data_IF_423870418359
#
_entry.id   IF_423870418359
#
_cell.length_a   1.000
_cell.length_b   1.000
_cell.length_c   1.000
_cell.angle_alpha   90.00
_cell.angle_beta   90.00
_cell.angle_gamma   90.00
#
_symmetry.space_group_name_H-M   'P 1'
#
loop_
_entity.id
_entity.type
_entity.pdbx_description
1 polymer ?
#
# COMPACT_ATOMS: atom_id res chain seq x y z
N UNK A 1 -21.94 21.96 -13.16
CA UNK A 1 -23.10 21.79 -13.48
C UNK A 1 -22.60 20.23 -13.70
N UNK A 2 -22.25 19.46 -12.39
CA UNK A 2 -22.51 18.36 -12.17
C UNK A 2 -23.31 17.31 -11.73
N UNK A 3 -24.00 16.43 -12.08
CA UNK A 3 -25.06 15.74 -12.20
C UNK A 3 -24.20 14.50 -10.43
N UNK A 4 -24.78 14.90 -9.53
CA UNK A 4 -25.08 14.34 -8.27
C UNK A 4 -26.65 13.41 -8.22
N UNK A 5 -26.62 11.99 -8.92
CA UNK A 5 -28.05 11.91 -8.50
C UNK A 5 -27.19 11.13 -7.14
N UNK A 6 -27.10 11.67 -6.32
CA UNK A 6 -27.00 11.00 -4.67
C UNK A 6 -27.98 10.37 -4.29
N UNK A 7 -27.78 8.33 -4.77
CA UNK A 7 -29.15 7.81 -4.17
C UNK A 7 -28.39 7.28 -2.55
N UNK A 8 -29.42 8.59 -2.17
CA UNK A 8 -29.03 8.59 -0.39
C UNK A 8 -29.25 7.10 -0.29
N UNK A 9 -28.56 5.93 -0.09
CA UNK A 9 -29.33 4.47 0.81
C UNK A 9 -29.03 4.68 2.09
N UNK A 10 -30.12 4.93 2.67
CA UNK A 10 -30.59 4.56 3.94
C UNK A 10 -30.97 3.38 5.18
N UNK A 11 -29.80 2.61 4.57
CA UNK A 11 -29.55 1.16 5.36
C UNK A 11 -29.07 1.35 6.34
N UNK A 12 -30.43 1.53 7.73
CA UNK A 12 -30.71 0.73 8.77
C UNK A 12 -29.95 1.40 9.64
N UNK A 13 -29.41 2.76 9.77
CA UNK A 13 -29.54 3.98 10.72
C UNK A 13 -28.34 5.12 10.25
N UNK A 14 -27.18 3.89 9.24
CA UNK A 14 -26.23 4.47 8.67
C UNK A 14 -26.65 5.52 7.44
N UNK A 15 -26.05 6.28 7.41
CA UNK A 15 -26.12 7.36 6.44
C UNK A 15 -24.63 6.86 4.86
N UNK A 16 -24.98 6.27 4.11
CA UNK A 16 -24.00 5.84 3.07
C UNK A 16 -24.18 7.33 1.99
N UNK A 17 -23.31 7.91 1.22
CA UNK A 17 -23.53 8.34 -0.26
C UNK A 17 -22.66 7.72 -1.42
N UNK A 18 -23.34 7.76 -2.04
CA UNK A 18 -22.56 6.87 -3.46
C UNK A 18 -22.10 7.89 -4.55
N UNK A 19 -20.54 7.97 -4.65
CA UNK A 19 -20.06 8.42 -5.81
C UNK A 19 -19.39 7.54 -6.65
N UNK A 20 -20.05 7.41 -8.20
CA UNK A 20 -18.95 6.28 -8.69
C UNK A 20 -18.15 7.29 -9.38
N UNK A 21 -16.63 7.28 -9.40
CA UNK A 21 -15.50 7.55 -10.76
C UNK A 21 -15.56 6.71 -11.59
N UNK A 22 -15.66 8.02 -12.69
CA UNK A 22 -15.65 7.32 -14.41
C UNK A 22 -14.65 6.97 -14.43
N UNK A 23 -13.36 6.51 -13.73
CA UNK A 23 -11.82 6.05 -14.63
C UNK A 23 -11.85 5.50 -14.18
N UNK A 24 -11.85 4.40 -12.59
CA UNK A 24 -11.46 3.27 -12.77
C UNK A 24 -12.39 2.20 -12.01
N UNK A 25 -13.41 2.68 -12.14
CA UNK A 25 -14.05 0.96 -12.12
C UNK A 25 -15.03 0.63 -10.91
N UNK A 26 -13.78 0.99 -9.63
CA UNK A 26 -14.14 1.05 -8.11
C UNK A 26 -15.61 1.86 -8.18
N UNK A 27 -16.81 1.72 -6.96
CA UNK A 27 -17.50 2.58 -6.91
C UNK A 27 -17.00 2.96 -4.82
N UNK A 28 -17.31 4.66 -4.81
CA UNK A 28 -17.14 5.12 -3.56
C UNK A 28 -18.01 5.32 -2.64
N UNK A 29 -18.42 4.63 -1.26
CA UNK A 29 -19.24 4.74 -0.18
C UNK A 29 -18.71 6.36 0.58
N UNK A 30 -18.82 7.59 0.79
CA UNK A 30 -18.90 7.73 2.33
C UNK A 30 -19.67 7.47 3.35
N UNK A 31 -18.91 7.22 5.00
CA UNK A 31 -19.00 6.42 5.90
C UNK A 31 -18.44 7.78 6.83
N UNK A 32 -19.11 8.43 7.92
CA UNK A 32 -18.38 9.48 9.22
C UNK A 32 -16.94 9.06 9.62
N UNK A 33 -16.40 7.65 9.50
CA UNK A 33 -15.55 7.23 9.92
C UNK A 33 -14.43 6.80 9.21
N UNK A 34 -14.52 6.76 7.72
CA UNK A 34 -14.02 6.57 6.25
C UNK A 34 -14.69 6.81 4.89
N UNK A 35 -14.02 6.76 3.83
CA UNK A 35 -14.51 6.24 2.90
C UNK A 35 -13.99 4.72 2.70
N UNK A 36 -15.11 4.28 1.82
CA UNK A 36 -15.22 3.31 1.53
C UNK A 36 -14.95 2.83 -0.28
N UNK A 37 -14.09 1.99 -0.38
CA UNK A 37 -14.27 1.74 -1.86
C UNK A 37 -14.36 0.02 -2.47
N UNK A 38 -15.27 0.27 -3.68
CA UNK A 38 -15.44 -1.50 -3.94
C UNK A 38 -15.48 -1.42 -5.45
N UNK A 39 -14.41 -2.30 -6.19
CA UNK A 39 -15.10 -3.10 -7.61
C UNK A 39 -15.94 -3.46 -7.45
N UNK A 40 -16.73 -3.98 -6.71
CA UNK A 40 -18.07 -4.95 -6.36
C UNK A 40 -19.37 -3.99 -7.34
N UNK A 41 -20.10 -4.57 -7.79
CA UNK A 41 -21.79 -4.51 -8.27
C UNK A 41 -22.78 -3.88 -7.54
N UNK A 42 -22.47 -2.79 -6.50
CA UNK A 42 -23.34 -2.57 -5.71
C UNK A 42 -24.96 -2.32 -5.82
N UNK A 43 -25.14 -2.02 -7.20
CA UNK A 43 -26.48 -2.34 -7.95
C UNK A 43 -27.13 -3.32 -7.81
N UNK A 44 -26.41 -4.36 -7.36
CA UNK A 44 -27.36 -5.37 -7.49
C UNK A 44 -27.40 -5.94 -6.07
N UNK A 45 -28.86 -6.42 -5.67
CA UNK A 45 -29.26 -6.33 -4.49
C UNK A 45 -28.53 -7.42 -3.65
N UNK A 46 -28.14 -8.40 -4.35
CA UNK A 46 -27.59 -9.74 -3.45
C UNK A 46 -25.64 -9.33 -2.86
N UNK A 47 -25.50 -8.46 -3.65
CA UNK A 47 -24.13 -7.86 -3.97
C UNK A 47 -24.24 -7.03 -2.66
N UNK A 48 -25.55 -6.13 -2.73
CA UNK A 48 -24.92 -5.01 -1.44
C UNK A 48 -25.64 -5.52 -0.58
N UNK A 49 -26.31 -6.74 -0.13
CA UNK A 49 -26.32 -7.60 1.30
C UNK A 49 -25.21 -7.78 1.69
N UNK A 50 -24.71 -8.31 1.21
CA UNK A 50 -23.45 -9.30 1.45
C UNK A 50 -22.12 -7.91 2.00
N UNK A 51 -22.46 -6.68 1.12
CA UNK A 51 -21.53 -5.27 1.40
C UNK A 51 -22.16 -4.99 2.96
N UNK A 52 -23.75 -4.97 2.87
CA UNK A 52 -23.48 -4.28 4.01
C UNK A 52 -23.86 -5.56 5.21
N UNK A 53 -23.73 -6.57 5.24
CA UNK A 53 -23.49 -7.61 5.98
C UNK A 53 -22.21 -7.25 7.00
N UNK A 54 -21.11 -7.00 6.00
CA UNK A 54 -20.08 -6.95 6.28
C UNK A 54 -19.66 -5.72 6.76
N UNK A 55 -20.28 -4.35 6.52
CA UNK A 55 -20.00 -3.27 6.83
C UNK A 55 -20.11 -3.20 8.28
N UNK A 56 -21.51 -4.16 9.01
CA UNK A 56 -21.68 -4.10 10.16
C UNK A 56 -21.27 -4.60 10.97
N UNK A 57 -20.51 -5.38 10.99
CA UNK A 57 -19.44 -6.47 10.88
C UNK A 57 -18.16 -5.62 11.41
N UNK A 58 -17.35 -5.24 10.30
CA UNK A 58 -16.15 -4.17 10.33
C UNK A 58 -16.39 -3.45 10.88
N UNK A 59 -17.66 -1.88 11.46
CA UNK A 59 -18.07 -1.23 11.77
C UNK A 59 -17.97 -1.70 13.30
N UNK A 60 -19.05 -3.20 14.21
CA UNK A 60 -18.65 -3.13 15.32
C UNK A 60 -17.17 -3.16 15.68
N UNK A 61 -16.33 -4.47 15.14
CA UNK A 61 -14.95 -4.68 15.16
C UNK A 61 -14.12 -3.10 15.50
N UNK A 62 -14.81 -2.28 15.09
CA UNK A 62 -13.91 -1.00 14.73
C UNK A 62 -14.15 0.12 16.04
N UNK A 63 -15.40 0.02 16.55
CA UNK A 63 -15.97 0.80 17.75
C UNK A 63 -15.55 0.16 19.09
N UNK A 64 -14.88 -1.14 18.95
CA UNK A 64 -14.28 -1.77 20.08
C UNK A 64 -12.74 -1.24 20.49
N UNK A 65 -12.71 -0.43 19.19
CA UNK A 65 -11.02 -0.08 19.02
C UNK A 65 -10.95 1.45 19.03
N UNK A 66 -12.29 2.10 18.28
CA UNK A 66 -12.23 3.76 19.00
C UNK A 66 -12.57 4.53 19.81
N UNK A 67 -12.56 3.41 20.90
CA UNK A 67 -12.75 4.00 22.56
C UNK A 67 -11.15 4.71 22.98
N UNK A 68 -10.32 4.34 22.31
CA UNK A 68 -8.74 4.41 22.86
C UNK A 68 -8.20 5.78 22.04
N UNK A 69 -8.62 6.22 20.71
CA UNK A 69 -8.14 7.44 20.04
C UNK A 69 -8.97 8.13 18.70
N UNK A 70 -9.38 9.17 18.53
CA UNK A 70 -9.51 9.93 17.75
C UNK A 70 -8.09 9.93 16.44
N UNK A 71 -7.75 8.79 16.06
CA UNK A 71 -6.72 8.73 15.09
C UNK A 71 -7.36 8.99 13.62
N UNK A 72 -8.92 8.14 13.47
CA UNK A 72 -9.28 7.61 12.75
C UNK A 72 -10.60 8.69 11.89
N UNK A 73 -10.23 9.40 10.55
CA UNK A 73 -11.50 9.97 10.05
C UNK A 73 -11.64 10.02 8.26
N UNK A 74 -12.61 9.90 7.73
CA UNK A 74 -12.83 10.17 6.46
C UNK A 74 -11.50 10.35 5.48
N UNK A 75 -11.36 11.39 6.26
CA UNK A 75 -9.76 11.97 5.15
C UNK A 75 -8.55 11.39 5.64
N UNK A 76 -8.19 10.53 6.22
CA UNK A 76 -7.09 9.86 6.69
C UNK A 76 -7.00 8.48 6.57
N UNK A 77 -8.63 7.74 6.62
CA UNK A 77 -8.81 6.43 6.53
C UNK A 77 -9.40 5.93 5.27
N UNK A 78 -9.46 4.74 4.39
CA UNK A 78 -10.11 4.21 3.48
C UNK A 78 -10.44 2.51 3.96
N UNK A 79 -11.77 2.27 4.07
CA UNK A 79 -12.11 0.67 3.86
C UNK A 79 -12.12 0.04 2.44
N UNK A 80 -11.31 -1.05 2.24
CA UNK A 80 -11.91 -1.57 0.86
C UNK A 80 -12.28 -2.67 1.04
N UNK A 81 -13.37 -3.03 0.16
CA UNK A 81 -13.89 -4.26 -0.22
C UNK A 81 -14.01 -5.28 -0.89
N UNK A 82 -13.96 -6.09 -1.12
CA UNK A 82 -13.72 -6.80 -2.55
C UNK A 82 -14.68 -8.36 -2.22
N UNK A 83 -15.42 -8.56 -3.43
CA UNK A 83 -16.49 -9.72 -2.79
C UNK A 83 -15.58 -10.84 -3.39
N UNK A 84 -15.39 -11.98 -2.93
CA UNK A 84 -14.66 -13.48 -3.52
C UNK A 84 -15.70 -14.50 -3.24
N UNK A 85 -15.04 -15.56 -3.83
CA UNK A 85 -15.51 -16.90 -3.58
C UNK A 85 -15.12 -17.50 -2.46
N UNK A 86 -15.43 -18.15 -1.42
CA UNK A 86 -14.61 -18.92 -0.63
C UNK A 86 -13.53 -20.37 -1.34
N UNK A 87 -13.22 -20.89 -0.58
CA UNK A 87 -13.18 -22.72 -1.11
C UNK A 87 -14.15 -23.74 -1.20
N UNK A 88 -15.30 -22.69 -0.93
CA UNK A 88 -17.07 -23.53 -1.02
C UNK A 88 -18.05 -23.33 -2.14
N UNK A 89 -17.10 -21.89 -2.48
CA UNK A 89 -17.90 -21.32 -3.69
C UNK A 89 -19.25 -20.51 -3.22
N UNK A 90 -18.95 -19.94 -1.26
CA UNK A 90 -19.73 -19.21 -1.42
C UNK A 90 -19.38 -17.66 -1.36
N UNK A 91 -20.42 -16.42 -1.74
CA UNK A 91 -19.51 -15.03 -1.55
C UNK A 91 -19.14 -14.39 -0.30
N UNK A 92 -18.19 -14.01 0.19
CA UNK A 92 -17.31 -13.52 0.69
C UNK A 92 -16.45 -12.53 0.78
N UNK A 93 -17.39 -11.65 1.74
CA UNK A 93 -16.31 -10.05 1.55
C UNK A 93 -14.89 -9.91 2.42
N UNK A 94 -14.41 -10.00 1.50
CA UNK A 94 -12.74 -9.36 1.67
C UNK A 94 -12.44 -7.76 2.01
N UNK A 95 -11.96 -7.62 3.17
CA UNK A 95 -11.19 -6.70 3.45
C UNK A 95 -9.82 -5.88 3.16
N UNK A 96 -9.86 -4.77 3.46
CA UNK A 96 -8.52 -4.13 4.39
C UNK A 96 -8.67 -2.67 4.60
N UNK A 97 -8.04 -2.15 5.62
CA UNK A 97 -8.14 -0.49 5.66
C UNK A 97 -6.97 -0.16 5.20
N UNK A 98 -6.95 1.62 4.91
CA UNK A 98 -5.75 1.72 4.59
C UNK A 98 -5.58 3.14 5.43
N UNK A 99 -4.47 3.33 6.28
CA UNK A 99 -4.43 4.53 6.85
C UNK A 99 -3.22 5.53 6.03
N UNK A 100 -3.34 6.86 5.24
CA UNK A 100 -2.65 7.77 4.57
C UNK A 100 -1.60 8.32 5.64
N UNK A 101 -1.77 8.82 6.78
CA UNK A 101 -0.65 9.33 7.57
C UNK A 101 0.43 8.32 7.45
N UNK A 102 0.08 7.47 7.86
CA UNK A 102 2.17 6.08 7.98
C UNK A 102 1.74 5.38 6.97
N UNK A 103 0.49 6.09 6.00
CA UNK A 103 1.25 5.17 4.76
C UNK A 103 1.43 3.18 4.66
N UNK A 104 -0.44 3.24 5.21
CA UNK A 104 -0.04 1.13 5.67
C UNK A 104 -1.13 0.82 5.34
N UNK A 105 -1.35 -0.36 5.34
CA UNK A 105 -2.47 -1.35 5.12
C UNK A 105 -2.44 -1.70 6.47
N UNK A 106 -3.78 -2.01 6.75
CA UNK A 106 -4.04 -3.05 7.79
C UNK A 106 -5.26 -3.32 8.60
N UNK A 107 -5.19 -4.42 9.32
CA UNK A 107 -6.66 -4.96 9.51
C UNK A 107 -7.05 -4.64 11.52
N UNK A 108 -7.84 -4.78 11.55
CA UNK A 108 -8.59 -4.55 12.98
C UNK A 108 -8.33 -5.77 13.78
N UNK A 109 -9.07 -6.79 12.77
CA UNK A 109 -8.32 -8.08 13.67
C UNK A 109 -7.19 -8.75 13.65
N UNK A 110 -6.44 -9.47 14.74
CA UNK A 110 -5.07 -10.03 14.46
C UNK A 110 -5.43 -11.02 13.57
N UNK A 111 -4.24 -10.53 12.11
CA UNK A 111 -4.28 -11.36 11.00
C UNK A 111 -2.71 -11.77 11.40
N UNK A 112 -2.01 -13.17 11.34
CA UNK A 112 -0.74 -12.97 10.30
C UNK A 112 -1.29 -13.03 9.31
N UNK A 113 0.39 -11.84 8.73
CA UNK A 113 0.54 -11.77 7.48
C UNK A 113 0.76 -12.96 6.49
N UNK A 114 0.01 -13.51 5.51
CA UNK A 114 0.07 -14.54 4.47
C UNK A 114 1.68 -14.50 4.31
N UNK A 115 2.29 -15.48 3.61
CA UNK A 115 3.38 -15.39 3.31
C UNK A 115 3.23 -14.64 1.74
N UNK A 116 2.45 -14.89 1.32
CA UNK A 116 2.64 -13.78 -0.25
C UNK A 116 2.66 -12.46 0.14
N UNK A 117 1.81 -11.69 1.05
CA UNK A 117 1.90 -10.83 1.52
C UNK A 117 3.52 -10.18 1.89
N UNK A 118 4.09 -11.31 2.67
CA UNK A 118 6.03 -11.02 2.51
C UNK A 118 6.74 -11.55 1.68
N UNK A 119 6.32 -11.87 0.27
CA UNK A 119 6.96 -12.31 -0.72
C UNK A 119 7.60 -13.20 -0.66
N UNK A 120 7.03 -14.44 0.22
CA UNK A 120 7.71 -15.53 0.76
C UNK A 120 9.09 -15.49 1.28
N UNK A 121 9.80 -14.27 1.72
CA UNK A 121 10.94 -13.80 2.43
C UNK A 121 11.77 -14.93 3.61
N UNK A 122 12.23 -15.67 3.71
CA UNK A 122 12.95 -16.09 4.53
C UNK A 122 13.89 -15.07 5.59
N UNK A 123 14.19 -15.09 6.70
CA UNK A 123 15.25 -14.52 7.13
C UNK A 123 14.45 -13.62 8.39
N UNK A 124 15.40 -12.36 8.59
CA UNK A 124 15.09 -11.61 10.07
C UNK A 124 13.75 -10.26 9.78
N UNK A 125 12.64 -10.47 10.51
CA UNK A 125 11.43 -9.52 10.22
C UNK A 125 11.41 -9.05 11.56
N UNK A 126 12.23 -8.46 11.29
CA UNK A 126 11.92 -6.76 12.53
C UNK A 126 10.48 -6.26 11.94
N UNK A 127 9.82 -5.30 12.74
CA UNK A 127 9.15 -4.58 12.65
C UNK A 127 9.59 -3.17 11.89
N UNK A 128 10.52 -3.15 11.68
CA UNK A 128 10.87 -2.13 11.04
C UNK A 128 11.40 -2.12 9.19
N UNK A 129 11.50 -3.80 8.92
CA UNK A 129 12.16 -4.48 8.20
C UNK A 129 10.18 -4.90 7.07
N UNK A 130 8.89 -5.09 8.19
CA UNK A 130 8.18 -5.85 7.81
C UNK A 130 7.37 -4.15 7.24
N UNK A 131 7.50 -3.22 8.04
CA UNK A 131 6.82 -1.73 7.25
C UNK A 131 7.22 -1.80 5.78
N UNK A 132 8.25 -2.06 5.30
CA UNK A 132 8.76 -1.94 3.98
C UNK A 132 7.30 -2.69 3.25
N UNK A 133 7.95 -4.15 3.68
CA UNK A 133 6.50 -4.79 2.52
C UNK A 133 5.06 -3.38 3.13
N UNK A 134 4.78 -3.83 4.09
CA UNK A 134 3.68 -3.27 4.31
C UNK A 134 3.20 -1.63 3.58
N UNK A 135 4.41 -0.86 3.46
CA UNK A 135 4.28 0.23 2.41
C UNK A 135 4.27 -0.10 1.27
N UNK A 136 4.73 -0.77 0.70
CA UNK A 136 4.78 -1.57 -1.08
C UNK A 136 3.06 -2.02 -1.00
N UNK A 137 2.41 -3.05 0.12
CA UNK A 137 0.85 -3.26 0.12
C UNK A 137 0.18 -1.66 0.37
N UNK A 138 0.61 -0.81 0.42
CA UNK A 138 -0.02 0.65 0.31
C UNK A 138 0.27 1.60 -0.59
N UNK A 139 1.23 1.26 -1.32
CA UNK A 139 1.65 1.86 -3.04
C UNK A 139 1.01 1.01 -3.54
N UNK A 140 1.23 0.12 -3.38
CA UNK A 140 0.22 -0.94 -4.48
C UNK A 140 -1.17 -0.61 -4.05
N UNK A 141 -2.25 -0.51 -3.43
CA UNK A 141 -3.33 0.07 -3.40
C UNK A 141 -3.69 1.35 -3.89
N UNK A 142 -2.99 2.27 -3.46
CA UNK A 142 -2.76 3.79 -4.44
C UNK A 142 -2.57 3.68 -5.93
N UNK A 143 -2.11 2.70 -6.50
CA UNK A 143 -2.05 2.33 -7.51
C UNK A 143 -3.27 1.30 -8.08
N UNK A 144 -4.04 0.69 -7.53
CA UNK A 144 -5.09 0.41 -7.64
C UNK A 144 -6.05 1.18 -8.30
N UNK A 145 -6.17 2.42 -7.29
CA UNK A 145 -7.02 3.50 -6.98
C UNK A 145 -6.60 5.23 -7.74
N UNK A 146 -5.84 4.98 -8.33
CA UNK A 146 -4.75 6.31 -8.88
C UNK A 146 -5.73 7.37 -9.10
N UNK A 147 -7.09 7.62 -9.07
CA UNK A 147 -8.12 8.47 -9.64
C UNK A 147 -8.85 9.09 -8.50
N UNK A 148 -8.75 8.30 -7.20
CA UNK A 148 -9.31 8.14 -5.69
C UNK A 148 -8.16 9.59 -5.17
N UNK A 149 -7.19 9.78 -5.23
CA UNK A 149 -5.73 11.04 -5.21
C UNK A 149 -4.80 11.02 -5.35
N UNK A 150 -4.46 12.29 -6.29
CA UNK A 150 -3.27 12.43 -6.53
C UNK A 150 -2.20 12.34 -5.72
N UNK A 151 -0.76 11.71 -5.99
CA UNK A 151 0.33 12.07 -4.98
C UNK A 151 0.87 13.53 -4.65
N UNK A 152 0.09 13.95 -3.80
CA UNK A 152 1.28 15.16 -3.29
C UNK A 152 2.91 15.46 -3.21
N UNK A 153 3.25 17.25 -3.51
CA UNK A 153 4.34 17.41 -3.75
C UNK A 153 5.42 16.67 -2.97
N UNK A 154 5.34 16.15 -1.84
CA UNK A 154 6.16 15.47 -0.70
C UNK A 154 6.43 14.01 -1.24
N UNK A 155 5.54 13.27 -2.05
CA UNK A 155 5.98 12.21 -2.46
C UNK A 155 6.43 12.01 -3.73
N UNK A 156 6.18 12.91 -4.38
CA UNK A 156 6.88 13.25 -5.78
C UNK A 156 8.69 13.48 -5.42
N UNK A 157 8.80 14.14 -4.20
CA UNK A 157 10.13 14.95 -4.17
C UNK A 157 10.82 13.71 -3.63
N UNK A 158 10.12 12.59 -2.48
CA UNK A 158 10.64 11.12 -2.15
C UNK A 158 10.48 10.38 -3.03
N UNK A 159 9.87 10.45 -4.22
CA UNK A 159 10.66 9.43 -5.39
C UNK A 159 11.37 10.07 -6.19
N UNK A 160 11.32 11.35 -6.56
CA UNK A 160 12.97 12.11 -6.90
C UNK A 160 14.35 11.77 -6.04
N UNK A 161 14.25 11.75 -4.94
CA UNK A 161 15.41 11.71 -4.03
C UNK A 161 15.47 10.02 -4.08
N UNK A 162 15.09 9.17 -4.58
CA UNK A 162 14.91 7.70 -4.20
C UNK A 162 15.35 7.22 -5.94
N UNK A 163 15.16 7.92 -6.83
CA UNK A 163 15.97 7.85 -7.84
C UNK A 163 17.19 8.70 -7.98
N UNK A 164 17.45 9.59 -7.68
CA UNK A 164 18.84 10.45 -7.87
C UNK A 164 19.72 9.51 -6.67
N UNK A 165 19.02 9.09 -5.86
CA UNK A 165 20.40 7.88 -5.43
C UNK A 165 20.64 6.70 -6.12
N UNK A 166 19.74 6.34 -6.17
CA UNK A 166 19.98 4.74 -7.37
C UNK A 166 20.50 5.38 -8.66
N UNK A 167 20.68 6.18 -9.42
CA UNK A 167 21.08 6.90 -10.22
C UNK A 167 22.92 7.09 -9.66
N UNK A 168 22.81 7.66 -8.47
CA UNK A 168 24.12 8.15 -7.42
C UNK A 168 24.93 6.64 -7.29
N UNK A 169 24.36 5.64 -6.94
CA UNK A 169 24.34 4.60 -6.55
C UNK A 169 25.47 3.55 -7.58
N UNK A 170 24.77 3.48 -8.63
CA UNK A 170 25.34 3.16 -10.25
C UNK A 170 26.58 3.96 -10.59
N UNK A 171 26.92 5.25 -10.26
CA UNK A 171 27.82 5.78 -10.38
C UNK A 171 29.06 5.73 -9.40
N UNK A 172 28.66 5.29 -8.17
CA UNK A 172 29.82 5.32 -6.96
C UNK A 172 30.04 3.56 -6.93
N UNK A 173 29.57 2.52 -6.72
CA UNK A 173 29.12 1.13 -6.95
C UNK A 173 29.17 0.61 -8.01
N UNK A 174 30.31 -0.33 -8.55
CA UNK A 174 30.17 -1.52 -9.34
C UNK A 174 29.34 -2.32 -9.24
N UNK A 175 28.26 -2.52 -7.86
CA UNK A 175 27.90 -3.30 -7.46
C UNK A 175 26.48 -2.99 -6.68
N UNK A 176 25.90 -2.20 -7.87
CA UNK A 176 24.62 -1.17 -7.12
C UNK A 176 23.77 -2.80 -6.76
N UNK A 177 23.00 -2.16 -5.62
CA UNK A 177 21.54 -2.34 -5.23
C UNK A 177 20.07 -2.28 -6.09
N UNK A 178 20.62 -1.18 -6.86
CA UNK A 178 19.26 -0.59 -7.96
C UNK A 178 18.91 -1.62 -8.73
N UNK A 179 17.30 -1.92 -8.43
CA UNK A 179 16.64 -3.01 -9.47
C UNK A 179 16.55 -1.98 -11.01
N UNK A 180 16.60 -1.03 -11.07
CA UNK A 180 16.85 -0.25 -12.56
C UNK A 180 18.24 0.19 -13.22
N UNK A 181 18.38 -0.21 -14.07
CA UNK A 181 19.49 0.95 -14.72
C UNK A 181 19.44 2.44 -14.75
N UNK A 182 21.05 2.89 -15.06
CA UNK A 182 20.93 3.71 -14.89
C UNK A 182 20.05 4.96 -16.28
N UNK A 183 19.53 3.96 -17.03
CA UNK A 183 18.81 4.94 -18.33
C UNK A 183 17.41 4.88 -18.19
N UNK A 184 16.93 3.59 -17.61
CA UNK A 184 15.81 3.66 -17.22
C UNK A 184 15.35 4.62 -15.82
N UNK A 185 16.02 4.37 -15.01
CA UNK A 185 16.51 5.74 -13.77
C UNK A 185 16.13 6.90 -14.22
N UNK A 186 16.85 7.70 -15.38
CA UNK A 186 16.74 8.88 -15.97
C UNK A 186 15.49 9.18 -16.74
N UNK A 187 15.16 8.06 -17.40
CA UNK A 187 13.39 8.30 -18.30
C UNK A 187 12.80 8.63 -17.36
N UNK A 188 12.56 7.74 -16.13
CA UNK A 188 11.68 7.68 -15.04
C UNK A 188 11.66 9.06 -14.20
N UNK A 189 12.93 9.98 -14.06
CA UNK A 189 13.00 10.68 -13.85
C UNK A 189 12.54 12.23 -15.03
N UNK A 190 12.65 11.54 -15.56
CA UNK A 190 12.22 13.00 -16.58
C UNK A 190 10.66 12.85 -17.25
N UNK A 191 10.10 11.47 -17.25
CA UNK A 191 8.77 11.50 -16.88
C UNK A 191 8.03 12.22 -15.43
N UNK A 192 8.74 12.08 -14.70
CA UNK A 192 8.22 12.78 -13.47
C UNK A 192 8.55 14.35 -13.81
N UNK A 193 9.91 14.62 -13.87
CA UNK A 193 10.07 16.30 -13.85
C UNK A 193 8.98 16.72 -15.17
N UNK A 194 8.47 16.28 -16.57
CA UNK A 194 7.83 16.81 -17.05
C UNK A 194 6.17 17.19 -17.01
N UNK A 195 5.50 16.21 -15.93
CA UNK A 195 4.48 16.00 -15.73
C UNK A 195 3.57 16.49 -14.35
N UNK A 196 4.53 17.16 -13.36
CA UNK A 196 4.36 17.12 -12.20
C UNK A 196 3.55 18.45 -12.13
N UNK A 197 3.42 19.38 -12.89
CA UNK A 197 2.62 21.05 -12.96
C UNK A 197 1.13 20.43 -12.51
N UNK A 198 0.29 20.02 -13.04
CA UNK A 198 -0.88 19.21 -13.26
C UNK A 198 -1.03 18.02 -12.95
N UNK A 199 -0.43 16.88 -12.27
CA UNK A 199 -1.25 15.81 -11.35
C UNK A 199 -2.55 15.92 -11.73
N UNK A 200 -3.20 16.57 -10.88
CA UNK A 200 -4.64 16.64 -10.47
C UNK A 200 -5.76 16.33 -12.18
N UNK A 201 -6.12 15.11 -12.84
CA UNK A 201 -6.95 14.78 -13.52
C UNK A 201 -5.41 13.81 -14.82
N UNK A 202 -4.56 13.43 -14.05
CA UNK A 202 -3.46 12.39 -14.57
C UNK A 202 -3.74 10.93 -14.13
N UNK A 203 -4.69 10.39 -14.15
CA UNK A 203 -4.47 9.26 -13.02
C UNK A 203 -3.21 8.26 -14.03
N UNK A 204 -3.53 7.83 -15.25
CA UNK A 204 -2.03 7.47 -15.88
C UNK A 204 -0.59 7.68 -15.02
N UNK A 205 -0.53 8.89 -14.88
CA UNK A 205 0.75 9.39 -14.42
C UNK A 205 0.96 9.14 -12.94
N UNK A 206 -0.33 9.49 -11.86
CA UNK A 206 -0.32 8.94 -10.79
C UNK A 206 -0.12 7.51 -10.34
N UNK A 207 -0.67 6.53 -11.45
CA UNK A 207 -0.42 5.33 -10.77
C UNK A 207 1.22 5.04 -11.41
N UNK A 208 1.77 5.50 -12.34
CA UNK A 208 3.11 5.23 -12.89
C UNK A 208 3.81 6.21 -11.39
N UNK A 209 3.37 6.74 -10.61
CA UNK A 209 4.64 7.67 -9.34
C UNK A 209 4.17 6.79 -7.98
N UNK A 210 2.98 5.91 -8.11
CA UNK A 210 2.55 4.92 -6.88
C UNK A 210 3.26 3.95 -7.26
N UNK A 211 3.09 3.38 -8.87
CA UNK A 211 4.24 2.04 -8.64
C UNK A 211 5.42 1.61 -8.57
N UNK A 212 6.36 3.08 -8.78
CA UNK A 212 7.82 3.91 -8.72
C UNK A 212 7.81 3.16 -6.95
N UNK A 213 6.96 4.34 -6.41
CA UNK A 213 7.12 3.90 -4.53
C UNK A 213 7.07 2.55 -4.49
N UNK A 214 6.17 1.72 -4.69
CA UNK A 214 5.86 0.26 -4.18
C UNK A 214 7.22 -0.49 -4.83
N UNK A 215 7.79 0.04 -6.08
CA UNK A 215 9.05 -0.75 -6.22
C UNK A 215 10.20 -0.43 -5.09
N UNK A 216 10.07 0.76 -4.68
CA UNK A 216 11.53 0.97 -4.06
C UNK A 216 10.99 0.59 -2.46
N UNK A 217 10.02 0.38 -2.26
CA UNK A 217 9.74 -0.05 -1.21
C UNK A 217 9.14 -1.90 -1.03
N UNK A 218 9.57 -2.85 -2.37
CA UNK A 218 9.80 -4.05 -2.09
C UNK A 218 11.28 -4.19 -2.42
N UNK A 219 12.62 -3.17 -3.17
CA UNK A 219 13.29 -3.31 -3.60
C UNK A 219 13.98 -2.99 -1.92
N UNK A 220 13.41 -1.91 -0.70
CA UNK A 220 14.27 -2.00 0.41
C UNK A 220 13.87 -3.54 0.84
N UNK A 221 12.93 -3.54 1.07
CA UNK A 221 12.85 -5.28 2.05
C UNK A 221 13.67 -6.15 1.15
N UNK A 222 13.22 -6.30 0.04
CA UNK A 222 14.11 -7.67 -0.62
C UNK A 222 15.63 -7.41 -0.49
N UNK A 223 16.53 -6.33 -0.07
CA UNK A 223 17.82 -6.21 0.29
C UNK A 223 18.01 -5.94 1.57
N UNK A 224 16.95 -6.36 3.03
CA UNK A 224 17.10 -6.25 3.92
C UNK A 224 17.78 -4.94 4.43
N UNK A 225 16.97 -3.65 4.36
CA UNK A 225 17.37 -2.00 4.32
C UNK A 225 17.27 -1.94 5.82
N UNK A 226 18.37 -1.14 6.60
CA UNK A 226 18.40 -1.06 7.92
C UNK A 226 18.65 -2.51 9.08
N UNK A 227 18.77 -3.47 8.16
CA UNK A 227 19.01 -4.73 9.10
C UNK A 227 20.38 -4.89 9.39
N UNK A 228 20.83 -5.88 10.34
CA UNK A 228 22.12 -6.49 10.46
C UNK A 228 22.54 -6.94 8.84
N UNK A 229 21.88 -7.92 8.48
CA UNK A 229 21.63 -8.93 7.16
C UNK A 229 21.70 -8.06 5.84
N UNK A 230 21.52 -6.56 5.80
CA UNK A 230 21.01 -5.95 4.85
C UNK A 230 22.81 -6.44 3.72
N UNK A 231 21.19 -6.71 2.19
CA UNK A 231 22.42 -6.61 1.69
C UNK A 231 23.57 -5.22 0.73
N UNK A 232 24.93 -5.49 0.94
CA UNK A 232 25.64 -4.15 0.04
C UNK A 232 25.66 -4.45 -1.53
N UNK A 233 25.50 -5.39 -2.04
CA UNK A 233 26.05 -6.35 -3.45
C UNK A 233 25.18 -7.00 -4.24
N UNK A 234 24.55 -6.49 -5.26
CA UNK A 234 23.48 -7.27 -5.65
C UNK A 234 24.03 -9.08 -6.41
N UNK A 235 25.35 -9.11 -6.60
CA UNK A 235 26.02 -10.33 -6.72
C UNK A 235 25.95 -10.96 -5.72
N UNK A 236 25.56 -11.07 -4.53
CA UNK A 236 25.50 -11.75 -3.19
C UNK A 236 24.29 -11.88 -2.82
N UNK A 237 24.11 -13.57 -2.50
CA UNK A 237 23.03 -14.07 -1.72
C UNK A 237 22.59 -13.24 -0.28
N UNK A 238 22.13 -12.92 0.42
CA UNK A 238 22.04 -12.76 1.80
C UNK A 238 21.29 -13.89 2.35
N UNK A 239 20.62 -15.24 2.09
CA UNK A 239 19.89 -16.29 2.35
C UNK A 239 21.63 -17.67 1.89
N UNK A 240 22.37 -17.29 3.37
CA UNK A 240 23.15 -18.61 3.50
C UNK A 240 22.77 -20.03 3.44
N UNK A 241 22.71 -21.12 2.96
CA UNK A 241 22.94 -22.30 3.43
C UNK A 241 23.44 -22.87 4.79
N UNK A 242 24.02 -22.28 5.34
CA UNK A 242 25.28 -22.48 6.92
C UNK A 242 24.88 -20.94 7.80
N UNK A 243 24.01 -21.34 9.07
CA UNK A 243 23.98 -20.05 10.02
C UNK A 243 25.38 -19.33 10.29
N UNK A 244 25.38 -18.04 9.68
CA UNK A 244 26.60 -17.08 9.92
C UNK A 244 26.84 -16.97 11.27
N UNK A 245 27.96 -17.47 11.65
CA UNK A 245 28.22 -17.64 13.54
C UNK A 245 28.70 -15.98 13.32
N UNK A 246 28.49 -15.67 14.50
CA UNK A 246 28.76 -14.13 15.23
C UNK A 246 29.80 -14.25 15.31
N UNK A 247 30.94 -12.88 15.28
CA UNK A 247 31.97 -12.87 15.60
C UNK A 247 32.35 -12.77 16.97
N UNK A 248 32.81 -13.97 17.23
CA UNK A 248 33.52 -13.86 18.65
C UNK A 248 34.58 -13.00 18.59
N UNK A 249 34.36 -12.30 19.77
CA UNK A 249 35.28 -11.08 20.50
C UNK A 249 36.41 -11.83 20.44
N UNK A 250 37.35 -11.28 19.91
CA UNK A 250 39.17 -11.60 19.91
C UNK A 250 39.10 -11.57 21.76
N UNK A 251 39.67 -13.11 22.80
CA UNK A 251 40.20 -12.40 23.64
C UNK A 251 40.96 -11.55 23.99
N UNK A 252 40.64 -10.73 24.62
CA UNK A 252 41.91 -8.99 25.21
C UNK A 252 42.83 -9.83 25.94
N UNK A 253 43.66 -10.22 25.05
CA UNK A 253 45.26 -10.85 25.92
C UNK A 253 45.78 -10.05 26.92
N UNK A 254 45.92 -10.07 27.96
CA UNK A 254 47.05 -10.32 29.08
C UNK A 254 48.28 -11.09 28.66
#
# INVERSE_FOLDING_TARGET
MFILKAVGIIAGGNRYVLCSSFTSGGTELWHEYCTVVTDANITHDPTLTIVNKALRHICTSWESIHHADPLFCSANVVLVLDIVLDGAGNHVCEYYLVYHPTRVIFWPEQINPSRSLLCNMKGIQSEAHIGYAINAQYWHHRGLYPSLSCPGQAVLHELKDMILHAIGDHLISASSTASYGPDELKTMLDIINSRIPDLQNMPGVCRIVYILMKHFAEEKYANLHGEQAVRLNSGVSIFDSAPRKCPTKAPIGD
#
